data_IF_143400327636
#
_entry.id   IF_143400327636
#
_cell.length_a   1.000
_cell.length_b   1.000
_cell.length_c   1.000
_cell.angle_alpha   90.00
_cell.angle_beta   90.00
_cell.angle_gamma   90.00
#
_symmetry.space_group_name_H-M   'P 1'
#
loop_
_entity.id
_entity.type
_entity.pdbx_description
1 polymer ?
#
# COMPACT_ATOMS: atom_id res chain seq x y z
N UNK A 1 -25.76 26.73 3.14
CA UNK A 1 -26.24 25.71 4.40
C UNK A 1 -26.77 23.93 3.53
N UNK A 2 -26.83 23.92 2.65
CA UNK A 2 -26.89 22.58 1.91
C UNK A 2 -25.38 21.71 1.45
N UNK A 3 -24.46 22.40 1.66
CA UNK A 3 -23.01 21.89 1.47
C UNK A 3 -22.94 21.53 2.67
N UNK A 4 -23.19 21.62 3.99
CA UNK A 4 -22.86 21.32 4.93
C UNK A 4 -23.76 19.96 5.72
N UNK A 5 -24.56 19.94 4.97
CA UNK A 5 -25.61 19.25 5.02
C UNK A 5 -25.03 17.67 4.34
N UNK A 6 -24.61 17.70 3.03
CA UNK A 6 -23.68 16.33 2.43
C UNK A 6 -22.77 15.79 2.85
N UNK A 7 -21.95 16.61 3.46
CA UNK A 7 -20.77 16.55 4.29
C UNK A 7 -20.77 15.96 5.18
N UNK A 8 -21.69 15.64 6.02
CA UNK A 8 -21.59 15.13 7.27
C UNK A 8 -22.84 13.71 7.32
N UNK A 9 -23.55 13.66 6.36
CA UNK A 9 -24.89 12.39 6.01
C UNK A 9 -24.60 11.72 5.28
N UNK A 10 -24.05 10.41 5.37
CA UNK A 10 -24.41 9.23 3.66
C UNK A 10 -25.37 9.79 2.84
N UNK A 11 -24.73 9.70 1.65
CA UNK A 11 -25.65 10.22 0.35
C UNK A 11 -26.95 10.34 0.10
N UNK A 12 -27.42 9.09 0.89
CA UNK A 12 -28.99 9.06 0.85
C UNK A 12 -29.81 10.15 1.67
N UNK A 13 -29.51 10.23 2.63
CA UNK A 13 -30.32 11.27 3.84
C UNK A 13 -29.96 12.82 3.50
N UNK A 14 -28.68 13.12 2.87
CA UNK A 14 -28.33 14.24 2.31
C UNK A 14 -29.26 14.87 0.80
N UNK A 15 -29.45 14.03 -0.04
CA UNK A 15 -30.62 13.66 -1.04
C UNK A 15 -31.52 14.15 -0.61
N UNK A 16 -32.45 13.35 0.48
CA UNK A 16 -34.04 13.63 0.91
C UNK A 16 -34.09 14.68 1.59
N UNK A 17 -32.74 15.34 2.40
CA UNK A 17 -33.18 16.31 2.55
C UNK A 17 -32.63 17.98 2.13
N UNK A 18 -32.46 17.53 0.42
CA UNK A 18 -31.87 18.58 -0.47
C UNK A 18 -33.69 18.64 -1.00
N UNK A 19 -34.11 17.55 -1.15
CA UNK A 19 -35.59 17.25 -1.71
C UNK A 19 -36.56 18.08 -0.88
N UNK A 20 -36.51 17.60 0.40
CA UNK A 20 -37.27 18.21 1.15
C UNK A 20 -37.30 19.82 1.60
N UNK A 21 -35.75 20.18 1.56
CA UNK A 21 -35.60 21.69 1.60
C UNK A 21 -36.70 22.37 0.11
N UNK A 22 -36.12 21.99 -0.60
CA UNK A 22 -36.74 22.71 -2.44
C UNK A 22 -38.56 22.36 -2.19
N UNK A 23 -39.08 21.38 -1.07
CA UNK A 23 -40.65 21.18 -0.92
C UNK A 23 -41.13 22.24 -0.37
N UNK A 24 -40.27 22.62 0.81
CA UNK A 24 -40.69 23.18 2.00
C UNK A 24 -40.61 24.66 1.23
N UNK A 25 -39.51 25.06 0.10
CA UNK A 25 -39.36 26.58 -0.64
C UNK A 25 -40.54 26.93 -1.24
N UNK A 26 -40.93 25.33 -2.09
CA UNK A 26 -41.89 26.01 -3.23
C UNK A 26 -43.75 26.24 -2.26
N UNK A 27 -43.58 25.59 -1.09
CA UNK A 27 -44.89 25.29 -0.62
C UNK A 27 -44.84 27.07 0.18
N UNK A 28 -43.48 27.21 0.69
CA UNK A 28 -43.43 29.11 1.07
C UNK A 28 -43.84 30.15 0.25
N UNK A 29 -43.09 29.62 -1.27
CA UNK A 29 -43.49 30.27 -2.22
C UNK A 29 -45.06 30.33 -2.41
N UNK A 30 -45.87 29.55 -2.64
CA UNK A 30 -47.25 29.28 -3.14
C UNK A 30 -48.06 29.82 -1.93
N UNK A 31 -47.70 29.65 -0.40
CA UNK A 31 -48.39 30.57 0.73
C UNK A 31 -48.24 32.09 0.66
N UNK A 32 -46.58 32.69 0.27
CA UNK A 32 -46.40 34.30 0.16
C UNK A 32 -47.25 34.74 -1.33
N UNK A 33 -47.60 33.86 -2.40
CA UNK A 33 -48.09 34.09 -3.86
C UNK A 33 -49.65 34.35 -3.05
N UNK A 34 -50.29 33.27 -2.29
CA UNK A 34 -51.80 33.07 -1.82
C UNK A 34 -52.41 34.43 -1.22
N UNK A 35 -51.32 34.63 -0.20
CA UNK A 35 -51.54 35.41 0.89
C UNK A 35 -51.11 36.84 0.21
N UNK A 36 -50.41 37.05 -0.12
CA UNK A 36 -49.46 38.54 -0.17
C UNK A 36 -49.39 38.69 -1.60
N UNK A 37 -49.72 37.79 -2.66
CA UNK A 37 -49.47 38.26 -3.88
C UNK A 37 -48.04 38.73 -4.26
N UNK A 38 -47.05 37.94 -3.75
CA UNK A 38 -45.80 38.39 -3.81
C UNK A 38 -45.05 37.21 -4.84
N UNK A 39 -44.78 37.68 -5.70
CA UNK A 39 -43.88 36.89 -6.66
C UNK A 39 -42.38 36.53 -6.51
N UNK A 40 -42.20 35.14 -6.28
CA UNK A 40 -40.97 34.99 -5.90
C UNK A 40 -40.21 34.31 -6.60
N UNK A 41 -39.06 33.77 -7.47
CA UNK A 41 -38.74 33.29 -8.76
C UNK A 41 -38.62 31.85 -7.83
N UNK A 42 -39.26 30.67 -8.46
CA UNK A 42 -39.64 29.04 -7.97
C UNK A 42 -38.18 28.10 -8.63
N UNK A 43 -38.03 28.45 -10.17
CA UNK A 43 -37.68 27.56 -11.07
C UNK A 43 -35.89 27.30 -10.66
N UNK A 44 -35.32 28.97 -10.77
CA UNK A 44 -34.13 28.95 -10.37
C UNK A 44 -33.45 28.44 -9.82
N UNK A 45 -33.94 28.76 -7.99
CA UNK A 45 -33.02 28.58 -6.99
C UNK A 45 -33.67 26.80 -7.21
N UNK A 46 -34.52 26.24 -7.08
CA UNK A 46 -35.03 24.49 -6.86
C UNK A 46 -34.21 23.90 -8.17
N UNK A 47 -33.78 24.49 -9.43
CA UNK A 47 -33.41 24.03 -10.10
C UNK A 47 -31.95 24.07 -10.08
N UNK A 48 -31.50 25.42 -9.45
CA UNK A 48 -29.77 25.44 -9.58
C UNK A 48 -29.47 24.73 -8.20
N UNK A 49 -30.23 24.31 -7.38
CA UNK A 49 -30.10 23.63 -5.77
C UNK A 49 -29.90 22.06 -6.38
N UNK A 50 -30.68 21.40 -7.05
CA UNK A 50 -30.85 19.90 -7.55
C UNK A 50 -29.11 19.66 -8.13
N UNK A 51 -29.34 20.61 -9.48
CA UNK A 51 -28.04 20.77 -10.37
C UNK A 51 -26.66 20.81 -9.42
N UNK A 52 -26.37 21.67 -8.47
CA UNK A 52 -25.59 21.61 -7.37
C UNK A 52 -24.91 20.80 -6.68
N UNK A 53 -26.30 19.86 -6.26
CA UNK A 53 -26.41 18.89 -5.69
C UNK A 53 -25.93 17.52 -6.48
N UNK A 54 -26.50 17.10 -7.78
CA UNK A 54 -26.14 16.65 -8.32
C UNK A 54 -24.70 16.16 -8.49
N UNK A 55 -24.15 17.69 -9.29
CA UNK A 55 -22.54 17.97 -9.56
C UNK A 55 -21.57 17.48 -8.22
N UNK A 56 -21.86 18.08 -6.96
CA UNK A 56 -21.60 17.49 -5.98
C UNK A 56 -21.09 16.12 -5.51
N UNK A 57 -22.38 15.39 -5.94
CA UNK A 57 -22.54 14.04 -5.21
C UNK A 57 -21.73 13.51 -6.73
N UNK A 58 -21.47 13.90 -7.92
CA UNK A 58 -21.02 13.04 -9.18
C UNK A 58 -19.42 13.05 -8.62
N UNK A 59 -19.39 14.34 -8.27
CA UNK A 59 -18.03 14.46 -8.43
C UNK A 59 -17.36 13.75 -6.77
N UNK A 60 -17.85 13.71 -5.36
CA UNK A 60 -17.44 13.06 -4.49
C UNK A 60 -17.33 11.65 -4.76
N UNK A 61 -18.16 11.13 -5.13
CA UNK A 61 -18.15 9.66 -5.93
C UNK A 61 -17.57 9.49 -6.87
N UNK A 62 -16.87 10.49 -7.82
CA UNK A 62 -15.50 9.96 -8.64
C UNK A 62 -14.48 10.06 -7.67
N UNK A 63 -14.11 10.90 -7.38
CA UNK A 63 -12.82 11.26 -6.11
C UNK A 63 -12.91 10.07 -5.07
N UNK A 64 -13.78 9.93 -3.83
CA UNK A 64 -13.56 9.21 -3.41
C UNK A 64 -13.93 8.02 -3.27
N UNK A 65 -14.43 6.99 -4.18
CA UNK A 65 -14.47 5.63 -4.80
C UNK A 65 -13.10 5.22 -5.31
N UNK A 66 -12.70 6.28 -6.19
CA UNK A 66 -11.13 5.94 -7.18
C UNK A 66 -10.24 6.00 -6.02
N UNK A 67 -10.11 6.66 -5.26
CA UNK A 67 -9.19 6.94 -4.46
C UNK A 67 -9.26 5.68 -3.27
N UNK A 68 -9.98 4.79 -2.79
CA UNK A 68 -10.64 4.06 -1.80
C UNK A 68 -9.86 2.90 -2.52
N UNK A 69 -10.27 2.48 -4.25
CA UNK A 69 -9.17 1.44 -5.21
C UNK A 69 -8.08 1.75 -5.25
N UNK A 70 -7.68 2.61 -5.30
CA UNK A 70 -6.25 3.04 -5.47
C UNK A 70 -5.19 2.24 -4.45
N UNK A 71 -6.02 3.09 -3.78
CA UNK A 71 -5.14 2.81 -2.33
C UNK A 71 -4.55 1.37 -2.00
N UNK A 72 -6.25 0.49 -2.13
CA UNK A 72 -5.70 -1.04 -1.69
C UNK A 72 -5.32 -1.92 -2.95
N UNK A 73 -5.35 -1.49 -4.55
CA UNK A 73 -4.55 -1.86 -5.26
C UNK A 73 -3.00 -1.29 -5.09
N UNK A 74 -2.74 -0.10 -4.47
CA UNK A 74 -1.02 0.33 -4.19
C UNK A 74 -1.08 -0.91 -3.18
N UNK A 75 -1.53 -1.23 -2.24
CA UNK A 75 -1.40 -1.94 -0.87
C UNK A 75 -0.59 -3.14 -1.61
N UNK A 76 -1.55 -3.82 -2.75
CA UNK A 76 -1.82 -5.13 -2.84
C UNK A 76 -0.73 -5.25 -4.07
N UNK A 77 -0.53 -4.55 -4.74
CA UNK A 77 0.98 -4.19 -5.85
C UNK A 77 2.02 -4.02 -5.42
N UNK A 78 2.24 -4.12 -3.91
CA UNK A 78 3.37 -4.15 -3.43
C UNK A 78 3.70 -5.82 -2.90
N UNK A 79 2.80 -6.50 -2.48
CA UNK A 79 3.14 -7.72 -2.47
C UNK A 79 2.58 -8.66 -3.87
N UNK A 80 1.76 -8.57 -4.88
CA UNK A 80 1.46 -9.49 -5.82
C UNK A 80 2.11 -8.67 -7.25
N UNK A 81 2.10 -9.26 -8.05
CA UNK A 81 2.47 -8.72 -9.73
C UNK A 81 0.90 -8.08 -9.79
N UNK A 82 0.73 -6.76 -10.52
CA UNK A 82 0.07 -6.33 -10.92
C UNK A 82 -0.87 -6.75 -11.66
N UNK A 83 -1.16 -7.52 -12.63
CA UNK A 83 -1.93 -8.23 -13.02
C UNK A 83 -2.76 -9.55 -12.80
N UNK A 84 -2.26 -9.94 -11.67
CA UNK A 84 -2.71 -11.00 -10.45
C UNK A 84 -3.49 -9.47 -9.70
N UNK A 85 -3.64 -8.66 -8.92
CA UNK A 85 -3.83 -7.80 -8.32
C UNK A 85 -5.16 -7.66 -9.71
N UNK A 86 -5.55 -7.09 -10.43
CA UNK A 86 -6.47 -7.30 -11.32
C UNK A 86 -7.66 -7.81 -11.46
N UNK A 87 -6.93 -9.22 -11.65
CA UNK A 87 -8.06 -10.26 -11.66
C UNK A 87 -8.88 -10.81 -10.09
N UNK A 88 -8.16 -10.55 -9.08
CA UNK A 88 -8.35 -10.20 -7.61
C UNK A 88 -9.52 -9.51 -7.37
N UNK A 89 -9.58 -8.39 -8.16
CA UNK A 89 -10.09 -6.82 -8.32
C UNK A 89 -11.19 -7.46 -9.18
N UNK A 90 -11.57 -8.07 -10.16
CA UNK A 90 -12.21 -8.35 -11.09
C UNK A 90 -13.23 -9.43 -11.04
N UNK A 91 -12.50 -10.37 -10.15
CA UNK A 91 -13.08 -11.18 -9.70
C UNK A 91 -14.62 -11.62 -8.30
N UNK A 92 -15.34 -11.36 -9.21
CA UNK A 92 -16.65 -11.05 -8.71
C UNK A 92 -16.86 -12.11 -7.25
N UNK A 93 -16.04 -13.23 -6.41
CA UNK A 93 -16.14 -14.05 -5.72
C UNK A 93 -14.61 -14.50 -5.35
N UNK A 94 -14.01 -14.27 -4.68
CA UNK A 94 -12.88 -14.50 -4.04
C UNK A 94 -13.61 -16.25 -3.30
N UNK A 95 -13.33 -17.34 -4.53
CA UNK A 95 -13.55 -18.73 -4.53
C UNK A 95 -12.41 -19.22 -2.91
N UNK A 96 -12.76 -18.86 -1.67
CA UNK A 96 -12.64 -19.02 -0.84
C UNK A 96 -12.17 -20.87 -0.44
N UNK A 97 -12.33 -21.47 -1.60
CA UNK A 97 -12.21 -23.04 -1.88
C UNK A 97 -10.89 -23.21 -1.99
N UNK A 98 -9.88 -23.71 -1.71
CA UNK A 98 -8.54 -23.78 -2.21
C UNK A 98 -8.83 -24.57 -3.82
N UNK A 99 -7.71 -23.83 -4.62
CA UNK A 99 -7.82 -25.16 -5.88
C UNK A 99 -6.59 -25.96 -5.50
N UNK A 100 -6.35 -26.55 -6.54
CA UNK A 100 -5.16 -27.54 -6.81
C UNK A 100 -3.98 -27.17 -7.95
N UNK A 101 -3.00 -26.97 -7.91
CA UNK A 101 -2.82 -26.04 -8.89
C UNK A 101 -0.92 -26.42 -8.95
N UNK A 102 -0.42 -26.66 -9.75
CA UNK A 102 0.83 -27.22 -10.23
C UNK A 102 1.86 -25.61 -10.17
N UNK A 103 2.55 -25.65 -9.40
CA UNK A 103 3.43 -24.64 -8.77
C UNK A 103 4.78 -24.51 -8.72
N UNK A 104 5.16 -23.46 -8.59
CA UNK A 104 7.08 -24.17 -8.39
C UNK A 104 7.04 -22.78 -7.24
N UNK A 105 7.80 -23.12 -6.31
CA UNK A 105 8.25 -22.30 -4.90
C UNK A 105 9.47 -22.32 -4.74
N UNK A 106 9.76 -20.36 -4.61
CA UNK A 106 11.23 -20.68 -4.40
C UNK A 106 11.02 -20.04 -2.88
N UNK A 107 12.02 -20.23 -1.97
CA UNK A 107 12.64 -20.17 -0.86
C UNK A 107 14.43 -18.90 -0.99
N UNK A 108 13.94 -17.68 -0.62
CA UNK A 108 15.37 -17.01 -1.19
C UNK A 108 15.45 -16.20 0.33
N UNK A 109 16.88 -17.21 0.64
CA UNK A 109 16.90 -16.59 2.16
C UNK A 109 18.42 -15.39 2.39
N UNK A 110 19.28 -14.69 3.24
CA UNK A 110 19.96 -13.95 3.11
C UNK A 110 21.20 -14.59 4.16
N UNK A 111 21.95 -15.06 3.52
CA UNK A 111 23.20 -15.86 4.02
C UNK A 111 23.80 -15.20 5.33
N UNK A 112 24.08 -15.61 6.24
CA UNK A 112 24.91 -15.42 7.44
C UNK A 112 24.05 -14.43 7.94
N UNK A 113 22.88 -14.05 8.03
CA UNK A 113 22.28 -13.02 8.39
C UNK A 113 21.89 -12.74 10.40
N UNK A 114 21.76 -14.45 10.38
CA UNK A 114 21.99 -14.82 12.46
C UNK A 114 23.43 -14.13 12.28
N UNK A 115 24.45 -14.90 12.10
CA UNK A 115 25.83 -14.82 12.68
C UNK A 115 26.39 -13.34 12.53
N UNK A 116 25.84 -12.46 11.71
CA UNK A 116 25.76 -10.60 11.18
C UNK A 116 25.21 -10.26 12.56
N UNK A 117 23.58 -10.65 12.81
CA UNK A 117 23.16 -10.01 13.60
C UNK A 117 23.76 -10.12 15.25
N UNK A 118 23.94 -11.44 15.39
CA UNK A 118 24.93 -11.53 16.82
C UNK A 118 26.01 -10.75 17.13
N UNK A 119 26.57 -10.86 16.04
CA UNK A 119 28.05 -10.06 15.80
C UNK A 119 27.74 -8.67 16.21
N UNK A 120 26.92 -8.12 15.96
CA UNK A 120 26.60 -6.67 15.57
C UNK A 120 26.18 -6.36 16.99
N UNK A 121 25.37 -7.67 17.82
CA UNK A 121 24.87 -7.34 19.39
C UNK A 121 26.18 -7.20 20.01
N UNK A 122 27.23 -8.61 20.00
CA UNK A 122 28.38 -8.19 20.44
C UNK A 122 29.27 -7.19 20.62
N UNK A 123 29.53 -6.27 19.22
CA UNK A 123 30.20 -5.16 19.78
C UNK A 123 29.30 -4.14 19.53
N UNK A 124 28.26 -3.91 19.60
CA UNK A 124 27.43 -2.51 20.30
C UNK A 124 27.37 -2.98 21.75
N UNK A 125 27.47 -4.28 22.34
CA UNK A 125 27.44 -4.38 23.67
C UNK A 125 29.04 -3.93 24.44
N UNK A 126 30.27 -4.64 23.40
CA UNK A 126 31.80 -3.91 23.81
C UNK A 126 31.22 -2.12 23.35
N UNK A 127 31.10 -1.56 22.66
CA UNK A 127 31.16 -0.21 22.11
C UNK A 127 30.31 0.41 23.50
N UNK A 128 29.25 0.36 24.17
CA UNK A 128 28.51 0.60 25.47
C UNK A 128 29.57 0.83 26.39
N UNK A 129 29.84 -0.63 26.86
CA UNK A 129 30.91 -0.59 27.64
C UNK A 129 32.07 0.14 27.41
N UNK A 130 32.78 0.02 26.10
CA UNK A 130 33.76 1.12 26.55
C UNK A 130 33.84 2.93 26.62
N UNK A 131 32.39 2.79 25.49
CA UNK A 131 32.32 4.53 26.08
C UNK A 131 31.16 4.64 27.29
N UNK A 132 31.16 3.87 28.06
CA UNK A 132 30.40 3.97 30.02
C UNK A 132 29.17 4.66 29.48
N UNK A 133 28.23 4.09 28.65
CA UNK A 133 26.90 4.13 28.10
C UNK A 133 25.86 3.50 28.94
N UNK A 134 25.08 4.53 29.61
CA UNK A 134 24.56 3.84 30.38
C UNK A 134 22.63 4.36 30.70
N UNK A 135 21.48 3.60 31.01
CA UNK A 135 20.49 3.90 30.67
C UNK A 135 19.97 4.33 29.33
N UNK A 136 19.37 4.98 29.09
CA UNK A 136 18.77 5.48 27.95
C UNK A 136 19.75 5.59 26.96
N UNK A 137 20.99 6.22 26.95
CA UNK A 137 21.63 6.23 25.87
C UNK A 137 22.51 4.82 25.19
N UNK A 138 22.64 3.85 25.78
CA UNK A 138 22.95 2.58 26.07
C UNK A 138 21.83 1.51 25.16
N UNK A 139 20.18 2.12 25.50
CA UNK A 139 19.06 1.88 24.70
C UNK A 139 19.07 2.35 23.28
N UNK A 140 19.23 3.53 23.28
CA UNK A 140 19.62 4.15 22.16
C UNK A 140 20.40 3.54 20.89
N UNK A 141 21.73 3.37 21.65
CA UNK A 141 22.09 2.54 20.60
C UNK A 141 22.29 1.40 19.75
N UNK A 142 21.28 0.64 21.18
CA UNK A 142 20.73 -0.60 20.69
C UNK A 142 19.42 -0.62 19.27
N UNK A 143 19.02 1.08 19.98
CA UNK A 143 17.89 0.55 18.54
C UNK A 143 18.30 1.14 17.15
N UNK A 144 19.34 2.49 17.60
CA UNK A 144 20.04 2.49 16.15
C UNK A 144 20.40 1.00 15.23
N UNK A 145 21.26 0.35 15.82
CA UNK A 145 21.97 -0.90 15.47
C UNK A 145 20.93 -1.74 14.82
N UNK A 146 19.65 -1.67 15.44
CA UNK A 146 18.51 -3.05 15.14
C UNK A 146 17.94 -2.12 14.02
N UNK A 147 17.92 -0.62 13.98
CA UNK A 147 16.94 -0.43 12.71
C UNK A 147 18.06 -0.06 11.25
N UNK A 148 19.42 0.03 11.40
CA UNK A 148 20.15 -0.18 10.68
C UNK A 148 20.17 -1.51 10.33
N UNK A 149 20.05 -2.74 11.27
CA UNK A 149 20.13 -3.77 10.86
C UNK A 149 18.38 -4.47 9.64
N UNK A 150 17.68 -3.74 10.01
CA UNK A 150 16.30 -3.79 9.31
C UNK A 150 16.44 -3.19 8.11
N UNK A 151 16.60 -2.29 8.24
CA UNK A 151 16.68 -1.59 6.74
C UNK A 151 17.70 -2.14 5.40
N UNK A 152 19.03 -2.92 6.30
CA UNK A 152 19.88 -3.64 5.32
C UNK A 152 19.06 -4.59 5.19
N UNK A 153 17.94 -5.33 5.64
CA UNK A 153 17.06 -6.81 5.29
C UNK A 153 15.88 -6.58 4.45
N UNK A 154 15.29 -5.08 4.70
CA UNK A 154 14.63 -4.88 3.66
C UNK A 154 14.92 -4.24 2.18
N UNK A 155 15.67 -4.17 2.34
CA UNK A 155 16.41 -3.80 0.67
C UNK A 155 16.90 -5.14 0.06
N UNK A 156 17.27 -5.74 0.51
CA UNK A 156 17.51 -7.51 0.15
C UNK A 156 16.23 -8.06 0.03
N UNK A 157 15.46 -7.89 0.83
CA UNK A 157 14.10 -8.82 0.70
C UNK A 157 13.24 -7.71 -0.57
N UNK A 158 13.51 -6.15 -0.38
CA UNK A 158 12.60 -6.02 -1.31
C UNK A 158 13.26 -6.02 -3.28
N UNK A 159 14.73 -6.27 -3.02
CA UNK A 159 15.12 -6.22 -4.13
C UNK A 159 14.57 -7.92 -4.56
N UNK A 160 14.78 -8.68 -4.05
CA UNK A 160 14.27 -10.01 -3.77
C UNK A 160 12.74 -10.25 -5.07
N UNK A 161 11.78 -9.50 -3.71
CA UNK A 161 10.25 -9.05 -4.26
C UNK A 161 10.08 -8.54 -5.69
N UNK A 162 10.83 -7.59 -6.12
CA UNK A 162 10.61 -6.70 -7.22
C UNK A 162 11.10 -7.64 -8.45
N UNK A 163 12.15 -8.51 -8.25
CA UNK A 163 12.66 -9.61 -8.62
C UNK A 163 11.83 -10.54 -9.48
N UNK A 164 10.98 -11.09 -8.25
CA UNK A 164 10.05 -11.85 -8.28
C UNK A 164 8.71 -11.70 -9.07
N UNK A 165 8.31 -10.44 -8.97
CA UNK A 165 7.13 -9.52 -9.45
C UNK A 165 7.91 -9.31 -11.19
N UNK A 166 8.69 -9.36 -10.89
CA UNK A 166 8.96 -9.00 -12.58
C UNK A 166 9.12 -10.33 -13.51
N UNK A 167 9.40 -11.26 -12.93
CA UNK A 167 9.46 -12.51 -13.56
C UNK A 167 7.65 -13.15 -13.34
N UNK A 168 6.66 -12.74 -13.31
CA UNK A 168 5.54 -13.63 -13.01
C UNK A 168 5.00 -13.95 -12.00
N UNK A 169 6.31 -14.01 -10.97
CA UNK A 169 6.11 -14.89 -9.42
C UNK A 169 5.13 -13.51 -8.32
N UNK A 170 4.77 -14.86 -7.57
CA UNK A 170 3.78 -14.07 -6.58
C UNK A 170 4.17 -14.38 -5.06
N UNK A 171 4.91 -13.00 -4.54
CA UNK A 171 5.48 -13.21 -3.27
C UNK A 171 4.52 -13.49 -2.31
N UNK A 172 4.86 -14.79 -1.17
CA UNK A 172 3.89 -15.10 -0.21
C UNK A 172 3.62 -14.42 0.61
N UNK A 173 4.93 -14.29 1.60
CA UNK A 173 5.21 -13.73 2.65
C UNK A 173 7.00 -13.64 2.85
N UNK A 174 7.17 -12.63 3.98
CA UNK A 174 8.31 -13.03 4.48
C UNK A 174 8.52 -13.82 5.83
N UNK A 175 9.35 -14.60 6.35
CA UNK A 175 10.05 -15.22 7.24
C UNK A 175 11.19 -15.21 7.91
N UNK A 176 11.09 -14.14 8.40
CA UNK A 176 12.64 -13.75 8.95
C UNK A 176 13.46 -12.87 8.02
N UNK A 177 14.12 -12.97 7.66
CA UNK A 177 15.47 -13.11 6.66
C UNK A 177 15.07 -13.82 4.95
N UNK A 178 13.80 -14.56 5.32
CA UNK A 178 13.80 -15.31 4.04
C UNK A 178 12.73 -15.09 3.52
N UNK A 179 12.52 -14.79 1.76
CA UNK A 179 11.61 -14.27 0.95
C UNK A 179 10.97 -15.77 0.63
N UNK A 180 9.41 -16.12 1.04
CA UNK A 180 9.04 -16.98 -0.14
C UNK A 180 8.28 -16.38 -1.14
N UNK A 181 8.34 -17.20 -2.43
CA UNK A 181 7.14 -16.75 -3.22
C UNK A 181 7.18 -18.03 -4.49
N UNK A 182 5.78 -18.23 -5.35
CA UNK A 182 5.70 -19.18 -5.89
C UNK A 182 4.83 -18.60 -7.64
N UNK A 183 5.55 -19.71 -8.46
CA UNK A 183 4.83 -18.98 -10.23
C UNK A 183 3.83 -20.27 -9.99
N UNK A 184 2.46 -20.11 -10.97
CA UNK A 184 1.68 -21.04 -11.37
C UNK A 184 0.61 -20.40 -10.69
N UNK A 185 0.27 -19.74 -9.58
CA UNK A 185 -0.96 -19.57 -9.13
C UNK A 185 -0.88 -17.82 -8.59
N UNK A 186 -2.35 -16.78 -8.79
CA UNK A 186 -3.41 -17.91 -9.18
C UNK A 186 -3.77 -17.84 -10.21
N UNK A 187 -3.13 -17.32 -11.40
CA UNK A 187 -2.82 -17.57 -12.43
C UNK A 187 -2.34 -19.03 -13.27
N UNK A 188 -3.17 -19.78 -13.69
CA UNK A 188 -1.82 -21.08 -14.48
C UNK A 188 -1.34 -20.56 -14.97
N UNK A 189 -0.10 -21.17 -15.21
CA UNK A 189 1.51 -20.58 -15.76
C UNK A 189 2.70 -21.75 -16.58
N UNK A 190 2.13 -21.87 -17.65
CA UNK A 190 3.08 -23.51 -18.20
C UNK A 190 4.57 -23.17 -18.12
N UNK A 191 4.61 -21.71 -17.66
CA UNK A 191 5.89 -21.91 -17.44
C UNK A 191 7.04 -21.29 -16.23
N UNK A 192 5.70 -21.64 -15.61
CA UNK A 192 6.46 -21.37 -14.06
C UNK A 192 7.29 -21.48 -13.79
N UNK A 193 7.97 -22.52 -13.79
CA UNK A 193 9.67 -23.00 -13.74
C UNK A 193 10.76 -22.04 -14.05
N UNK A 194 10.52 -22.02 -14.97
CA UNK A 194 11.16 -21.05 -15.95
C UNK A 194 10.91 -19.96 -15.61
N UNK A 195 10.22 -19.47 -15.09
CA UNK A 195 9.84 -18.14 -14.67
C UNK A 195 10.62 -17.94 -12.74
N UNK A 196 10.86 -19.39 -12.32
CA UNK A 196 11.15 -18.51 -10.59
C UNK A 196 12.72 -19.31 -11.22
N UNK A 197 13.29 -20.05 -12.27
CA UNK A 197 14.64 -19.72 -12.52
C UNK A 197 15.33 -18.91 -12.78
N UNK A 198 14.45 -17.78 -14.16
CA UNK A 198 15.40 -16.62 -14.17
C UNK A 198 14.91 -15.93 -13.02
N UNK A 199 14.52 -16.06 -11.89
CA UNK A 199 14.13 -14.73 -10.97
C UNK A 199 15.26 -15.42 -10.14
N UNK A 200 15.82 -16.56 -9.87
CA UNK A 200 16.35 -16.66 -8.86
C UNK A 200 17.59 -16.61 -9.47
N UNK A 201 18.33 -16.50 -10.94
CA UNK A 201 19.44 -16.31 -11.56
C UNK A 201 19.50 -14.95 -11.91
N UNK A 202 18.65 -13.53 -11.88
CA UNK A 202 18.76 -12.71 -12.17
C UNK A 202 18.89 -12.02 -10.35
N UNK A 203 18.31 -12.68 -9.58
CA UNK A 203 18.24 -12.01 -7.65
C UNK A 203 19.63 -12.68 -7.02
N UNK A 204 20.37 -13.45 -7.74
CA UNK A 204 21.64 -13.71 -7.11
C UNK A 204 22.85 -12.57 -8.18
N UNK A 205 22.18 -12.24 -9.20
CA UNK A 205 23.51 -11.32 -10.05
C UNK A 205 23.72 -10.30 -9.30
N UNK A 206 22.10 -9.93 -9.30
CA UNK A 206 21.36 -8.52 -8.52
C UNK A 206 22.64 -7.77 -7.38
N UNK A 207 22.41 -9.29 -6.38
CA UNK A 207 22.38 -8.94 -4.70
C UNK A 207 24.23 -8.99 -5.19
N UNK A 208 24.50 -9.64 -6.03
CA UNK A 208 26.57 -9.67 -5.89
C UNK A 208 26.78 -7.97 -6.58
N UNK A 209 25.70 -7.64 -7.35
CA UNK A 209 25.99 -6.34 -7.63
C UNK A 209 25.90 -4.90 -6.64
N UNK A 210 24.86 -5.34 -6.16
CA UNK A 210 24.20 -4.65 -5.04
C UNK A 210 25.26 -4.12 -3.76
N UNK A 211 26.19 -5.80 -3.52
CA UNK A 211 27.38 -5.91 -2.20
C UNK A 211 28.63 -4.81 -2.69
N UNK A 212 28.48 -5.37 -4.09
CA UNK A 212 29.78 -4.40 -4.30
C UNK A 212 30.07 -3.14 -4.93
N UNK A 213 28.69 -2.13 -4.86
CA UNK A 213 28.30 -0.98 -4.84
C UNK A 213 28.61 -0.67 -3.38
N UNK A 214 28.41 -1.46 -2.23
CA UNK A 214 28.12 -0.89 -1.18
C UNK A 214 28.80 -1.32 -0.28
N UNK A 215 29.78 -2.22 -1.18
CA UNK A 215 31.47 -2.26 -0.36
C UNK A 215 32.53 -0.80 -0.65
N UNK A 216 32.03 -0.50 -2.43
CA UNK A 216 32.56 0.83 -2.82
C UNK A 216 32.22 2.06 -2.07
N UNK A 217 31.11 2.04 -1.42
CA UNK A 217 30.11 3.21 -0.94
C UNK A 217 30.35 2.93 0.78
N UNK A 218 30.30 1.96 1.34
CA UNK A 218 31.65 1.66 2.36
C UNK A 218 32.91 1.80 2.59
N UNK A 219 33.55 1.49 1.66
CA UNK A 219 35.12 2.08 1.42
C UNK A 219 35.33 3.57 1.42
N UNK A 220 34.24 4.39 1.11
CA UNK A 220 34.38 5.83 0.29
C UNK A 220 34.03 6.70 1.90
N UNK A 221 32.92 5.82 2.72
CA UNK A 221 32.59 6.62 3.46
C UNK A 221 32.56 6.16 5.12
N UNK A 222 33.45 5.33 5.37
CA UNK A 222 34.32 4.56 6.35
C UNK A 222 35.83 4.47 6.11
N UNK A 223 36.74 4.98 5.17
CA UNK A 223 38.10 4.82 5.26
C UNK A 223 38.43 3.73 5.46
N UNK A 224 37.41 2.75 4.53
CA UNK A 224 38.68 1.54 4.48
C UNK A 224 38.63 0.60 6.22
N UNK A 225 37.80 0.66 6.76
CA UNK A 225 37.80 0.07 8.61
C UNK A 225 37.04 -0.81 8.92
N UNK A 226 36.85 -1.84 8.01
CA UNK A 226 35.87 -3.16 7.43
C UNK A 226 36.62 -3.69 6.40
N UNK A 227 38.22 -4.33 6.27
CA UNK A 227 38.92 -5.19 5.30
C UNK A 227 38.76 -6.34 6.07
#
# INVERSE_FOLDING_TARGET
TTALLTWQLRVLPGFFGVLALAAIYTLLCVQLFTQNRIWLPMVLPVVGALFVQYALLVTYRAVFEQREQRRVKSVFSKIVAPDVVNELLEAESLALGGARREVTVMFADVRGFTEITDLLQEITAEQIQQHHLTGRAAEVRYDEVAEQTLQTISLYLGFIADIVKKHGGTLDKYIGDCAMAFWGAPRPNPLHALGCVRAAIEAQRGIHELNQRRELDNAFTYGGAYA
#
